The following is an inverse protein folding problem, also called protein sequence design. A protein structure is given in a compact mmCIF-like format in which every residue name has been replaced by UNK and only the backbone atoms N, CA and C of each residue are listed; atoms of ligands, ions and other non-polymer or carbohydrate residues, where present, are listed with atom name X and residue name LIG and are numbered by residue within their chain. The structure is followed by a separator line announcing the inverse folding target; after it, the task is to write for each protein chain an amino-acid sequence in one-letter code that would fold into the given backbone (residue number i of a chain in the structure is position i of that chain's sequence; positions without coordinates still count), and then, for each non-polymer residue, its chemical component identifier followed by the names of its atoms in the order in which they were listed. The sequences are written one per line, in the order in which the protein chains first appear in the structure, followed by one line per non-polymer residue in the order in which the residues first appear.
data_IF_657015224233
#
_entry.id   IF_657015224233
#
_cell.length_a   1.000
_cell.length_b   1.000
_cell.length_c   1.000
_cell.angle_alpha   90.00
_cell.angle_beta   90.00
_cell.angle_gamma   90.00
#
_symmetry.space_group_name_H-M   'P 1'
#
loop_
_entity.id
_entity.type
_entity.pdbx_description
1 polymer ?
#
# COMPACT_ATOMS: atom_id res chain seq x y z
N UNK A 1 -8.22 15.19 -29.08
CA UNK A 1 -7.46 15.50 -27.88
C UNK A 1 -7.91 14.54 -26.85
N UNK A 2 -6.71 14.21 -26.28
CA UNK A 2 -6.90 13.68 -24.71
C UNK A 2 -6.64 14.35 -23.74
N UNK A 3 -7.83 14.72 -22.87
CA UNK A 3 -7.65 16.00 -22.01
C UNK A 3 -6.87 15.30 -21.19
N UNK A 4 -5.52 16.45 -21.20
CA UNK A 4 -4.58 16.26 -19.56
C UNK A 4 -4.98 16.80 -18.27
N UNK A 5 -4.75 15.37 -17.21
CA UNK A 5 -4.88 15.62 -15.88
C UNK A 5 -4.46 16.97 -15.21
N UNK A 6 -5.13 17.55 -14.08
CA UNK A 6 -4.32 18.49 -13.33
C UNK A 6 -3.01 18.14 -12.75
N UNK A 7 -3.12 17.46 -12.77
CA UNK A 7 -1.68 15.99 -11.81
C UNK A 7 -0.35 16.47 -12.99
N UNK A 8 -1.03 16.29 -14.04
CA UNK A 8 -0.18 16.18 -15.41
C UNK A 8 0.58 17.51 -15.81
N UNK A 9 0.42 18.49 -15.47
CA UNK A 9 0.46 19.80 -16.25
C UNK A 9 1.55 20.56 -15.75
N UNK A 10 2.16 20.13 -14.14
CA UNK A 10 3.26 20.70 -13.50
C UNK A 10 3.54 19.98 -12.44
N UNK A 11 4.85 19.28 -12.17
CA UNK A 11 5.26 19.10 -10.59
C UNK A 11 4.59 19.35 -9.43
N UNK A 12 4.65 20.67 -9.72
CA UNK A 12 3.97 21.53 -8.63
C UNK A 12 2.41 20.81 -8.32
N UNK A 13 1.09 21.60 -9.64
CA UNK A 13 0.00 20.56 -9.46
C UNK A 13 -0.04 18.86 -9.59
N UNK A 14 1.10 17.92 -9.21
CA UNK A 14 0.99 16.66 -8.82
C UNK A 14 1.71 17.01 -7.56
N UNK A 15 2.27 17.55 -6.89
CA UNK A 15 2.37 17.91 -5.34
C UNK A 15 0.98 18.11 -4.35
N UNK A 16 0.46 19.40 -4.96
CA UNK A 16 -0.96 19.52 -4.83
C UNK A 16 -2.30 18.25 -4.69
N UNK A 17 -1.49 17.67 -5.60
CA UNK A 17 -3.16 16.63 -5.75
C UNK A 17 -2.46 15.83 -5.01
N UNK A 18 -1.68 15.11 -5.05
CA UNK A 18 -1.10 14.40 -3.68
C UNK A 18 -1.32 14.31 -2.32
N UNK A 19 -1.43 15.88 -1.94
CA UNK A 19 -1.59 16.71 -0.36
C UNK A 19 -3.82 16.75 -0.36
N UNK A 20 -4.00 16.91 -1.58
CA UNK A 20 -5.41 16.67 -2.00
C UNK A 20 -5.64 15.54 -1.37
N UNK A 21 -5.67 14.37 -2.33
CA UNK A 21 -6.02 12.81 -2.25
C UNK A 21 -5.56 12.49 -0.45
N UNK A 22 -4.10 12.49 -0.24
CA UNK A 22 -3.91 12.24 1.28
C UNK A 22 -4.83 13.58 2.68
N UNK A 23 -5.05 14.12 2.68
CA UNK A 23 -6.55 14.60 3.49
C UNK A 23 -7.34 14.66 3.51
N UNK A 24 -8.16 13.84 1.80
CA UNK A 24 -9.51 13.57 1.86
C UNK A 24 -9.37 12.39 2.47
N UNK A 25 -8.15 11.25 2.52
CA UNK A 25 -7.90 10.14 3.19
C UNK A 25 -8.28 9.82 4.59
N UNK A 26 -7.36 11.53 4.92
CA UNK A 26 -6.95 11.51 6.66
C UNK A 26 -8.69 11.83 6.93
N UNK A 27 -9.72 12.85 6.35
CA UNK A 27 -10.65 13.33 6.71
C UNK A 27 -11.79 12.02 6.33
N UNK A 28 -11.74 10.88 5.72
CA UNK A 28 -12.40 9.63 5.55
C UNK A 28 -12.57 8.96 6.69
N UNK A 29 -11.04 8.91 7.18
CA UNK A 29 -10.16 7.99 8.44
C UNK A 29 -10.64 8.25 9.73
N UNK A 30 -11.20 9.95 9.72
CA UNK A 30 -11.17 10.35 10.99
C UNK A 30 -12.60 10.32 11.11
N UNK A 31 -13.58 10.52 10.20
CA UNK A 31 -15.05 10.28 9.75
C UNK A 31 -14.95 8.93 10.83
N UNK A 32 -14.59 8.28 10.00
CA UNK A 32 -14.58 6.28 10.04
C UNK A 32 -14.15 5.76 11.55
N UNK A 33 -13.59 6.46 12.11
CA UNK A 33 -12.54 6.33 13.35
C UNK A 33 -13.09 5.13 14.39
N UNK A 34 -14.10 5.74 14.71
CA UNK A 34 -15.05 4.53 15.35
C UNK A 34 -15.35 3.26 14.85
N UNK A 35 -15.30 2.71 13.80
CA UNK A 35 -15.06 1.56 12.85
C UNK A 35 -13.97 1.07 12.34
N UNK A 36 -13.34 1.95 12.42
CA UNK A 36 -11.54 1.36 11.90
C UNK A 36 -11.34 0.26 12.85
N UNK A 37 -10.75 -1.20 12.38
CA UNK A 37 -9.87 -2.58 13.01
C UNK A 37 -8.55 -1.23 13.71
N UNK A 38 -8.08 -1.79 14.63
CA UNK A 38 -7.04 -1.22 15.44
C UNK A 38 -6.92 -2.16 16.84
N UNK A 39 -7.04 -3.35 16.66
CA UNK A 39 -7.00 -3.84 17.88
C UNK A 39 -5.68 -5.15 17.63
N UNK A 40 -4.61 -4.88 18.18
CA UNK A 40 -3.32 -6.00 17.93
C UNK A 40 -3.52 -7.25 18.84
N UNK A 41 -3.56 -8.22 18.40
CA UNK A 41 -3.36 -9.86 19.38
C UNK A 41 -2.06 -10.12 18.34
N UNK A 42 -1.30 -10.36 19.91
CA UNK A 42 0.22 -11.40 20.04
C UNK A 42 -0.26 -12.68 19.98
N UNK A 43 -1.49 -13.29 19.87
CA UNK A 43 -1.74 -14.08 19.85
C UNK A 43 -2.15 -14.96 18.86
N UNK A 44 -1.78 -15.95 17.97
CA UNK A 44 -1.98 -16.16 16.67
C UNK A 44 -3.69 -16.83 16.79
N UNK A 45 -4.73 -16.70 15.87
CA UNK A 45 -6.00 -17.21 15.77
C UNK A 45 -5.49 -18.96 15.22
N UNK A 46 -6.51 -19.64 15.61
CA UNK A 46 -6.36 -21.36 15.68
C UNK A 46 -6.12 -21.56 14.61
N UNK A 47 -7.12 -20.78 13.38
CA UNK A 47 -7.79 -21.50 11.89
C UNK A 47 -6.84 -20.60 11.16
N UNK A 48 -6.25 -20.88 10.22
CA UNK A 48 -5.70 -20.34 8.73
C UNK A 48 -7.18 -20.49 7.64
N UNK A 49 -7.23 -19.42 7.44
CA UNK A 49 -8.51 -19.24 6.03
C UNK A 49 -7.69 -19.50 5.07
N UNK A 50 -6.25 -18.85 4.82
CA UNK A 50 -5.87 -18.33 3.53
C UNK A 50 -4.20 -18.03 3.78
N UNK A 51 -3.30 -18.39 3.06
CA UNK A 51 -1.58 -17.93 2.79
C UNK A 51 -1.57 -17.61 1.02
N UNK A 52 -0.32 -16.77 1.33
CA UNK A 52 -0.03 -16.72 0.78
C UNK A 52 1.48 -15.81 0.14
N UNK A 53 2.38 -16.43 -0.63
CA UNK A 53 3.50 -15.57 -0.14
C UNK A 53 4.08 -15.23 -2.49
N UNK A 54 4.92 -14.40 -2.01
CA UNK A 54 5.40 -13.81 -3.06
C UNK A 54 6.82 -13.54 -2.62
N UNK A 55 7.54 -12.96 -3.73
CA UNK A 55 9.25 -12.85 -4.02
C UNK A 55 9.29 -11.35 -3.89
N UNK A 56 9.91 -10.85 -2.46
CA UNK A 56 10.19 -9.95 -2.63
C UNK A 56 11.28 -8.78 -3.70
N UNK A 57 12.69 -10.00 -3.64
CA UNK A 57 13.67 -9.38 -4.33
C UNK A 57 13.80 -10.01 -5.94
N UNK A 58 13.63 -9.40 -6.81
CA UNK A 58 13.44 -9.53 -8.16
C UNK A 58 14.58 -9.05 -8.46
N UNK A 59 15.43 -9.52 -9.72
CA UNK A 59 16.16 -8.97 -10.39
C UNK A 59 15.69 -8.69 -11.50
N UNK A 60 15.11 -7.18 -12.14
CA UNK A 60 15.16 -6.96 -13.00
C UNK A 60 15.79 -6.08 -13.90
N UNK A 61 16.01 -6.10 -15.25
CA UNK A 61 17.01 -5.65 -15.96
C UNK A 61 16.76 -3.80 -16.07
N UNK A 62 17.99 -3.53 -15.35
CA UNK A 62 18.51 -1.92 -15.59
C UNK A 62 17.18 -1.18 -13.87
N UNK A 63 16.90 -1.80 -13.48
CA UNK A 63 17.03 -1.57 -11.86
C UNK A 63 17.83 -1.92 -10.83
N UNK A 64 18.42 -0.75 -10.16
CA UNK A 64 19.21 -0.81 -8.91
C UNK A 64 19.06 -2.14 -7.92
N UNK A 65 19.81 -2.96 -7.86
CA UNK A 65 19.47 -3.65 -6.85
C UNK A 65 19.03 -2.88 -5.23
N UNK A 66 19.37 -1.97 -4.73
CA UNK A 66 19.52 -0.81 -3.81
C UNK A 66 17.93 -0.76 -3.58
N UNK A 67 16.89 -0.42 -4.77
CA UNK A 67 15.46 -0.21 -4.38
C UNK A 67 15.49 -0.94 -4.08
N UNK A 68 15.37 -2.51 -4.87
CA UNK A 68 14.66 -3.87 -3.88
C UNK A 68 15.07 -4.23 -2.76
N UNK A 69 15.99 -3.87 -1.68
CA UNK A 69 16.67 -3.80 -0.17
C UNK A 69 15.67 -3.07 -0.08
N UNK A 70 15.52 -1.69 -0.54
CA UNK A 70 14.96 -0.54 0.30
C UNK A 70 13.68 -0.98 0.50
N UNK A 71 12.72 -1.62 -0.57
CA UNK A 71 11.35 -2.22 -0.96
C UNK A 71 11.22 -3.22 0.44
N UNK A 72 11.87 -4.21 0.68
CA UNK A 72 12.29 -5.02 1.64
C UNK A 72 12.04 -4.16 2.87
N UNK A 73 12.71 -3.43 3.17
CA UNK A 73 12.96 -2.76 4.51
C UNK A 73 11.30 -1.53 4.32
N UNK A 74 10.73 -1.58 3.39
CA UNK A 74 9.82 -0.58 3.39
C UNK A 74 8.05 -1.64 3.70
N UNK A 75 8.44 -3.03 3.04
CA UNK A 75 7.26 -4.13 3.53
C UNK A 75 7.76 -4.40 4.95
N UNK A 76 8.67 -4.60 5.23
CA UNK A 76 8.86 -4.64 6.90
C UNK A 76 8.26 -3.88 7.52
N UNK A 77 8.53 -2.96 7.85
CA UNK A 77 7.66 -1.62 8.45
C UNK A 77 6.71 -1.75 8.19
N UNK A 78 5.68 -1.37 6.85
CA UNK A 78 4.24 -1.56 6.74
C UNK A 78 3.41 -2.68 7.28
N UNK A 79 4.17 -3.62 7.01
CA UNK A 79 3.46 -5.51 7.80
C UNK A 79 3.72 -5.26 9.26
N UNK A 80 4.35 -4.77 9.92
CA UNK A 80 4.99 -4.84 11.49
C UNK A 80 3.63 -4.12 12.18
N UNK A 81 3.32 -3.27 11.51
CA UNK A 81 2.00 -2.27 11.78
C UNK A 81 0.79 -3.05 11.50
N UNK A 82 0.34 -3.68 10.65
CA UNK A 82 -0.64 -4.69 10.22
C UNK A 82 -0.79 -5.70 10.91
N UNK A 83 0.52 -6.64 11.13
CA UNK A 83 0.82 -8.26 11.95
C UNK A 83 -0.11 -8.13 13.04
N UNK A 84 -1.05 -9.17 12.83
CA UNK A 84 -1.45 -9.73 13.92
C UNK A 84 -2.82 -8.23 14.51
N UNK A 85 -3.48 -7.90 13.60
CA UNK A 85 -4.85 -7.12 13.58
C UNK A 85 -6.07 -8.18 13.27
N UNK A 86 -6.48 -7.45 14.28
CA UNK A 86 -7.85 -8.32 15.04
C UNK A 86 -9.08 -7.13 14.22
N UNK A 87 -10.23 -8.30 13.01
CA UNK A 87 -10.64 -7.40 12.30
C UNK A 87 -12.71 -7.97 13.15
N UNK A 88 -13.11 -7.33 14.16
CA UNK A 88 -14.49 -7.43 14.34
C UNK A 88 -15.37 -7.27 13.32
N UNK A 89 -16.66 -8.07 13.48
CA UNK A 89 -17.46 -7.50 12.24
C UNK A 89 -18.61 -6.28 12.44
N UNK A 90 -18.34 -5.58 11.40
CA UNK A 90 -18.78 -4.20 11.25
C UNK A 90 -17.38 -3.46 11.12
N UNK A 91 -16.18 -3.84 11.52
CA UNK A 91 -15.12 -2.77 11.17
C UNK A 91 -14.17 -3.18 10.31
N UNK A 92 -13.97 -1.90 9.89
CA UNK A 92 -13.03 -1.31 8.46
C UNK A 92 -11.49 -1.33 8.69
N UNK A 93 -10.99 -2.45 7.94
CA UNK A 93 -9.35 -2.62 7.90
C UNK A 93 -9.37 -1.57 6.64
N UNK A 94 -8.78 -0.82 7.03
CA UNK A 94 -7.90 0.65 5.93
C UNK A 94 -6.53 0.43 6.30
N UNK A 95 -5.66 0.32 4.98
CA UNK A 95 -4.43 -0.10 4.80
C UNK A 95 -3.29 1.62 5.37
N UNK A 96 -3.74 2.56 4.92
CA UNK A 96 -3.30 3.68 4.75
C UNK A 96 -3.23 4.16 6.28
N UNK A 97 -4.30 3.81 7.26
CA UNK A 97 -4.50 4.09 8.60
C UNK A 97 -3.79 3.42 9.32
N UNK A 98 -3.51 2.25 9.08
CA UNK A 98 -2.77 1.32 10.18
C UNK A 98 -0.91 1.77 9.71
N UNK A 99 -0.87 1.54 7.49
CA UNK A 99 1.03 2.01 7.43
C UNK A 99 1.39 3.55 7.79
N UNK A 100 0.29 4.16 7.82
CA UNK A 100 0.51 5.66 8.58
C UNK A 100 1.53 6.80 7.23
N UNK A 101 2.21 7.73 7.73
CA UNK A 101 3.01 8.39 6.61
C UNK A 101 4.37 7.80 6.74
N UNK A 102 4.61 7.53 5.05
CA UNK A 102 5.68 6.73 4.52
C UNK A 102 6.60 7.68 4.29
N UNK A 103 7.52 8.10 5.28
CA UNK A 103 8.41 9.43 5.78
C UNK A 103 9.75 8.50 5.79
N UNK A 104 10.97 9.26 5.77
CA UNK A 104 12.58 8.80 5.95
C UNK A 104 12.53 8.67 7.69
N UNK A 105 12.00 9.67 8.20
CA UNK A 105 11.40 9.78 9.75
C UNK A 105 10.97 8.79 10.41
N UNK A 106 9.81 7.88 9.64
CA UNK A 106 9.90 6.91 9.72
C UNK A 106 10.15 5.73 9.46
N UNK A 107 11.40 5.59 9.11
CA UNK A 107 12.48 4.86 8.58
C UNK A 107 12.42 4.17 7.06
N UNK A 108 10.87 4.97 6.48
CA UNK A 108 11.10 4.32 5.18
C UNK A 108 11.90 5.04 4.37
N UNK A 109 12.56 3.85 2.87
CA UNK A 109 13.42 4.44 2.39
C UNK A 109 13.05 4.00 1.08
N UNK A 110 13.84 4.92 0.24
CA UNK A 110 13.51 5.32 -1.67
C UNK A 110 13.56 3.75 -1.99
N UNK A 111 12.44 3.47 -2.80
CA UNK A 111 11.92 2.34 -3.26
C UNK A 111 11.26 2.30 -4.57
N UNK A 112 11.46 1.28 -5.72
CA UNK A 112 10.71 0.99 -6.65
C UNK A 112 9.40 1.65 -6.75
N UNK A 113 8.78 2.51 -7.46
CA UNK A 113 7.28 2.90 -8.04
C UNK A 113 6.87 2.84 -9.02
N UNK A 114 5.91 2.31 -9.66
CA UNK A 114 5.04 2.49 -10.67
C UNK A 114 4.58 3.39 -10.58
N UNK A 115 5.05 4.62 -11.95
CA UNK A 115 4.12 5.97 -12.41
C UNK A 115 3.64 5.35 -13.68
N UNK A 116 3.00 6.66 -14.39
CA UNK A 116 2.10 6.27 -15.79
C UNK A 116 3.46 6.34 -17.13
N UNK A 117 4.99 6.85 -16.35
CA UNK A 117 5.46 6.96 -17.26
C UNK A 117 6.80 6.23 -17.47
N UNK A 118 6.55 4.94 -16.46
CA UNK A 118 7.37 4.13 -16.09
C UNK A 118 7.68 3.55 -14.83
N UNK A 119 9.06 3.18 -14.65
CA UNK A 119 9.92 2.83 -13.48
C UNK A 119 10.26 4.21 -13.15
N UNK A 120 9.50 4.68 -11.17
CA UNK A 120 10.77 5.87 -11.17
C UNK A 120 10.77 5.04 -8.93
N UNK A 121 11.38 5.92 -8.35
CA UNK A 121 11.17 5.85 -7.07
C UNK A 121 10.83 7.05 -6.61
N UNK A 122 10.63 6.33 -5.10
CA UNK A 122 10.12 7.47 -3.87
C UNK A 122 10.03 6.91 -2.36
N UNK A 123 10.08 7.80 -1.42
CA UNK A 123 10.29 7.28 0.09
C UNK A 123 8.84 6.10 -0.10
N UNK A 124 9.05 5.42 0.89
CA UNK A 124 8.06 4.22 0.98
C UNK A 124 7.73 3.55 -0.25
N UNK A 125 8.90 3.26 -1.49
CA UNK A 125 8.27 2.69 -2.51
C UNK A 125 8.52 1.23 -2.61
N UNK A 126 7.64 0.58 -2.92
CA UNK A 126 7.14 -0.77 -3.06
C UNK A 126 5.91 -1.60 -2.57
N UNK A 127 5.67 -0.56 -1.66
CA UNK A 127 3.89 -1.03 -0.60
C UNK A 127 2.94 -1.35 -1.51
N UNK A 128 2.81 -1.08 -2.61
CA UNK A 128 1.48 -1.85 -3.67
C UNK A 128 1.87 -3.34 -3.54
N UNK A 129 2.78 -4.04 -3.68
CA UNK A 129 3.19 -5.36 -3.46
C UNK A 129 2.19 -5.85 -1.86
N UNK A 130 1.92 -5.13 -0.99
CA UNK A 130 1.85 -5.61 -0.05
C UNK A 130 0.48 -5.62 0.45
N UNK A 131 -0.05 -4.35 -0.26
CA UNK A 131 -1.85 -4.20 -0.23
C UNK A 131 -2.35 -5.26 -1.68
N UNK A 132 -1.35 -5.25 -2.73
CA UNK A 132 -1.77 -6.72 -3.39
C UNK A 132 -2.05 -7.63 -2.79
N UNK A 133 -1.13 -8.45 -1.87
CA UNK A 133 -1.04 -9.30 -0.89
C UNK A 133 -2.27 -9.71 -0.35
N UNK A 134 -2.54 -8.34 0.81
CA UNK A 134 -3.88 -8.07 1.12
C UNK A 134 -5.39 -8.59 1.03
N UNK A 135 -5.20 -7.82 -0.70
CA UNK A 135 -6.50 -7.46 -1.32
C UNK A 135 -6.82 -9.36 -1.56
N UNK A 136 -5.06 -9.52 -1.79
CA UNK A 136 -5.63 -10.96 -2.75
C UNK A 136 -6.26 -12.43 -1.45
N UNK A 137 -5.72 -12.08 -0.26
CA UNK A 137 -6.03 -12.93 1.03
C UNK A 137 -7.36 -12.28 0.91
N UNK A 138 -7.65 -11.23 1.01
CA UNK A 138 -9.52 -10.54 1.28
C UNK A 138 -10.16 -11.51 0.55
N UNK A 139 -9.97 -11.47 -0.90
CA UNK A 139 -10.83 -12.17 -2.01
C UNK A 139 -10.95 -13.57 -1.82
N UNK A 140 -9.95 -14.13 -0.86
CA UNK A 140 -10.22 -15.66 -0.31
C UNK A 140 -10.90 -15.45 0.81
N UNK A 141 -11.51 -14.58 1.61
CA UNK A 141 -11.87 -15.06 2.63
C UNK A 141 -13.34 -14.16 2.99
N UNK A 142 -14.23 -14.26 4.22
CA UNK A 142 -15.79 -13.75 4.16
C UNK A 142 -15.69 -11.75 4.44
N UNK A 143 -14.36 -11.71 4.17
CA UNK A 143 -14.52 -9.79 4.08
C UNK A 143 -14.41 -9.66 2.89
N UNK A 144 -15.31 -8.33 3.18
CA UNK A 144 -16.23 -7.51 1.96
C UNK A 144 -14.85 -6.21 1.62
N UNK A 145 -14.86 -6.19 -0.28
CA UNK A 145 -13.50 -4.93 -0.62
C UNK A 145 -14.92 -4.46 -0.62
N UNK A 146 -14.67 -3.01 0.20
CA UNK A 146 -15.79 -1.47 0.04
C UNK A 146 -14.85 -0.45 -0.66
N UNK A 147 -13.26 -0.74 -1.32
CA UNK A 147 -13.07 0.37 -1.72
C UNK A 147 -11.44 -0.56 -2.11
N UNK A 148 -11.54 -0.46 -3.45
CA UNK A 148 -10.09 -0.69 -4.23
C UNK A 148 -9.39 0.44 -5.60
N UNK A 149 -8.58 0.51 -5.29
CA UNK A 149 -7.71 1.61 -6.25
C UNK A 149 -7.17 0.58 -7.41
N UNK A 150 -7.11 0.77 -9.12
CA UNK A 150 -6.60 -0.21 -9.84
C UNK A 150 -5.19 0.82 -10.00
N UNK A 151 -4.05 0.39 -10.41
CA UNK A 151 -2.87 1.09 -11.16
C UNK A 151 -3.56 0.76 -13.07
N UNK A 152 -2.82 1.56 -13.75
CA UNK A 152 -3.65 1.88 -15.14
C UNK A 152 -3.00 0.20 -15.70
N UNK A 153 -1.64 0.07 -15.07
CA UNK A 153 -0.94 -0.44 -16.23
C UNK A 153 0.10 -1.59 -15.26
N UNK A 154 -0.22 -2.68 -15.46
CA UNK A 154 0.56 -3.94 -14.51
C UNK A 154 1.67 -3.91 -15.18
N UNK A 155 2.64 -3.11 -14.45
CA UNK A 155 4.23 -3.85 -15.26
C UNK A 155 4.78 -4.61 -14.80
N UNK A 156 4.20 -5.64 -14.17
CA UNK A 156 4.84 -7.17 -13.66
C UNK A 156 3.34 -8.13 -14.18
N UNK A 157 3.64 -8.70 -15.21
CA UNK A 157 2.39 -10.03 -15.05
C UNK A 157 2.82 -10.70 -14.04
N UNK A 158 2.29 -11.50 -13.66
CA UNK A 158 2.18 -12.24 -12.55
C UNK A 158 2.44 -13.90 -13.26
N UNK A 159 3.78 -14.21 -12.96
CA UNK A 159 4.03 -15.72 -13.08
C UNK A 159 4.02 -17.01 -12.58
#
# INVERSE_FOLDING_TARGET
MSRKLFCEINPLFYDISVIKERSKRNIKNNLDKGILAKEISKKELPNIVKSHTSIILRKLHNVDMKLQENKKTNLEIASSKINGLIIHPGEIFSFWYLVGKTTSKNGYKDGLVISKHGLTHDIGGGLCQLANMIHYLILNSSLEVIEHHHHTDALFPDE
#
